data_IF_043328560368
#
_entry.id   IF_043328560368
#
_cell.length_a   1.000
_cell.length_b   1.000
_cell.length_c   1.000
_cell.angle_alpha   90.00
_cell.angle_beta   90.00
_cell.angle_gamma   90.00
#
_symmetry.space_group_name_H-M   'P 1'
#
loop_
_entity.id
_entity.type
_entity.pdbx_description
1 polymer ?
#
# COMPACT_ATOMS: atom_id res chain seq x y z
N UNK A 1 18.24 19.13 15.53
CA UNK A 1 17.95 20.31 14.97
C UNK A 1 16.66 20.35 15.49
N UNK A 2 15.89 21.54 15.84
CA UNK A 2 14.90 21.91 16.38
C UNK A 2 13.55 22.04 14.79
N UNK A 3 12.07 22.17 14.93
CA UNK A 3 11.35 21.90 13.95
C UNK A 3 11.44 23.14 13.18
N UNK A 4 11.52 24.49 14.05
CA UNK A 4 12.35 26.12 13.63
C UNK A 4 13.30 25.77 12.83
N UNK A 5 14.34 25.06 13.30
CA UNK A 5 15.70 24.87 12.09
C UNK A 5 15.38 24.47 11.33
N UNK A 6 14.82 23.01 11.35
CA UNK A 6 14.27 22.53 10.14
C UNK A 6 13.51 22.90 9.04
N UNK A 7 12.76 23.51 9.21
CA UNK A 7 11.77 24.63 8.49
C UNK A 7 12.56 25.79 7.75
N UNK A 8 13.36 26.03 8.71
CA UNK A 8 14.16 27.08 8.13
C UNK A 8 15.40 26.55 6.79
N UNK A 9 15.91 25.40 7.35
CA UNK A 9 16.57 24.75 6.16
C UNK A 9 15.95 24.39 5.16
N UNK A 10 15.00 24.13 4.59
CA UNK A 10 13.84 23.76 3.78
C UNK A 10 13.75 24.95 3.31
N UNK A 11 13.27 25.82 3.80
CA UNK A 11 12.68 27.09 2.93
C UNK A 11 14.29 27.83 2.46
N UNK A 12 15.72 27.83 2.74
CA UNK A 12 16.77 28.07 2.46
C UNK A 12 16.88 27.36 1.28
N UNK A 13 16.70 25.80 1.22
CA UNK A 13 16.63 25.59 0.21
C UNK A 13 15.95 25.61 -1.17
N UNK A 14 15.01 25.52 -0.75
CA UNK A 14 14.07 26.16 -2.09
C UNK A 14 14.11 28.02 -2.26
N UNK A 15 14.57 28.66 -1.46
CA UNK A 15 15.35 29.83 -2.19
C UNK A 15 16.32 30.19 -2.45
N UNK A 16 17.04 29.11 -2.56
CA UNK A 16 18.44 28.57 -3.17
C UNK A 16 18.41 27.67 -4.42
N UNK A 17 16.95 27.09 -4.74
CA UNK A 17 16.90 26.82 -5.93
C UNK A 17 16.16 27.56 -7.11
N UNK A 18 17.13 27.36 -8.28
CA UNK A 18 16.96 28.53 -9.77
C UNK A 18 15.53 28.50 -10.11
N UNK A 19 14.70 30.30 -10.08
CA UNK A 19 13.35 29.81 -10.20
C UNK A 19 12.61 29.47 -11.48
N UNK A 20 13.42 28.61 -12.21
CA UNK A 20 13.08 27.83 -13.56
C UNK A 20 12.39 26.65 -12.83
N UNK A 21 13.22 26.17 -12.00
CA UNK A 21 12.99 24.51 -11.32
C UNK A 21 12.10 24.87 -10.31
N UNK A 22 11.84 25.59 -8.98
CA UNK A 22 11.42 25.87 -8.42
C UNK A 22 9.86 25.43 -8.45
N UNK A 23 9.08 25.46 -9.27
CA UNK A 23 7.65 24.84 -9.31
C UNK A 23 7.50 23.50 -9.83
N UNK A 24 8.68 22.56 -9.92
CA UNK A 24 8.67 20.92 -10.45
C UNK A 24 9.32 20.52 -8.86
N UNK A 25 10.45 21.37 -8.23
CA UNK A 25 10.63 20.92 -7.26
C UNK A 25 9.38 20.58 -5.66
N UNK A 26 8.51 21.67 -6.10
CA UNK A 26 7.50 22.11 -5.18
C UNK A 26 6.39 20.68 -5.33
N UNK A 27 6.24 20.70 -6.78
CA UNK A 27 5.33 19.87 -7.40
C UNK A 27 5.94 18.33 -7.20
N UNK A 28 6.95 18.28 -7.25
CA UNK A 28 7.71 16.94 -6.48
C UNK A 28 7.77 16.49 -5.14
N UNK A 29 7.95 17.74 -4.46
CA UNK A 29 7.77 17.77 -2.65
C UNK A 29 6.06 17.27 -2.26
N UNK A 30 5.17 18.04 -2.99
CA UNK A 30 3.61 17.81 -2.84
C UNK A 30 3.34 16.30 -3.39
N UNK A 31 3.86 15.82 -4.35
CA UNK A 31 3.20 14.47 -5.13
C UNK A 31 4.25 13.14 -4.60
N UNK A 32 5.50 13.22 -4.26
CA UNK A 32 6.44 12.02 -4.02
C UNK A 32 6.54 11.83 -3.06
N UNK A 33 6.32 10.26 -2.84
CA UNK A 33 6.09 9.37 -1.97
C UNK A 33 7.65 9.10 -0.98
N UNK A 34 8.45 9.86 -1.59
CA UNK A 34 10.39 10.07 -0.68
C UNK A 34 10.04 10.35 0.63
N UNK A 35 9.17 11.19 1.04
CA UNK A 35 8.81 11.60 2.63
C UNK A 35 7.96 9.86 3.85
N UNK A 36 7.97 9.24 2.79
CA UNK A 36 6.95 8.25 3.44
C UNK A 36 7.75 7.81 4.66
N UNK A 37 9.12 7.83 3.97
CA UNK A 37 10.03 6.50 4.90
C UNK A 37 10.36 6.89 6.26
N UNK A 38 9.94 8.49 6.22
CA UNK A 38 10.39 9.07 7.47
C UNK A 38 8.86 9.66 8.62
N UNK A 39 7.77 8.42 7.70
CA UNK A 39 6.48 8.54 8.47
C UNK A 39 6.76 7.03 9.03
N UNK A 40 7.45 6.28 8.82
CA UNK A 40 7.47 4.50 9.45
C UNK A 40 7.29 4.46 10.56
N UNK A 41 5.90 3.90 10.99
CA UNK A 41 5.68 3.58 12.63
C UNK A 41 5.79 1.74 12.59
N UNK A 42 6.10 1.89 13.85
CA UNK A 42 5.70 -0.07 14.36
C UNK A 42 4.50 -0.37 13.95
N UNK A 43 3.76 0.40 14.02
CA UNK A 43 2.04 -0.38 13.09
C UNK A 43 2.60 -0.81 11.65
N UNK A 44 3.41 0.33 10.98
CA UNK A 44 3.49 0.07 9.62
C UNK A 44 4.50 -1.03 9.66
N UNK A 45 5.51 -1.17 10.59
CA UNK A 45 6.65 -2.77 10.24
C UNK A 45 5.72 -4.03 10.84
N UNK A 46 4.50 -3.79 11.69
CA UNK A 46 3.85 -4.77 12.61
C UNK A 46 3.12 -5.23 10.79
N UNK A 47 2.67 -4.16 10.14
CA UNK A 47 1.72 -4.23 8.56
C UNK A 47 2.10 -5.12 7.81
N UNK A 48 3.10 -4.67 7.40
CA UNK A 48 4.73 -5.98 6.35
C UNK A 48 4.58 -6.26 6.59
N UNK A 49 5.06 -6.49 8.19
CA UNK A 49 5.42 -8.32 8.40
C UNK A 49 4.47 -8.91 8.30
N UNK A 50 2.89 -8.57 8.60
CA UNK A 50 1.96 -9.72 8.78
C UNK A 50 1.19 -9.82 6.63
N UNK A 51 1.97 -9.12 6.14
CA UNK A 51 1.66 -9.21 4.61
C UNK A 51 3.37 -10.37 3.88
N UNK A 52 4.16 -9.81 4.36
CA UNK A 52 4.99 -10.82 4.45
C UNK A 52 5.31 -12.86 4.58
N UNK A 53 4.19 -11.99 5.84
CA UNK A 53 4.09 -13.87 6.35
C UNK A 53 2.94 -14.88 5.50
N UNK A 54 1.54 -13.47 4.85
CA UNK A 54 0.60 -13.74 4.35
C UNK A 54 1.06 -14.48 2.98
N UNK A 55 1.99 -13.75 2.25
CA UNK A 55 2.79 -14.00 0.86
C UNK A 55 3.33 -15.48 1.01
N UNK A 56 3.84 -15.63 2.16
CA UNK A 56 4.46 -17.27 2.46
C UNK A 56 3.28 -18.11 2.18
N UNK A 57 2.42 -17.90 2.31
CA UNK A 57 1.28 -18.79 1.86
C UNK A 57 -0.26 -18.88 1.11
N UNK A 58 0.43 -17.59 0.12
CA UNK A 58 -0.95 -17.71 -0.76
C UNK A 58 0.01 -17.43 -1.94
N UNK A 59 -0.53 -17.49 -3.31
CA UNK A 59 0.09 -17.51 -4.67
C UNK A 59 -0.12 -16.41 -4.84
N UNK A 60 0.81 -15.70 -5.65
CA UNK A 60 1.48 -14.28 -5.84
C UNK A 60 0.20 -13.55 -6.50
N UNK A 61 -1.08 -14.23 -7.23
CA UNK A 61 -2.28 -13.15 -7.14
C UNK A 61 -3.21 -12.92 -6.40
N UNK A 62 -2.80 -13.54 -4.94
CA UNK A 62 -3.13 -13.58 -3.90
C UNK A 62 -4.64 -13.97 -3.74
N UNK A 63 -5.19 -14.60 -4.38
CA UNK A 63 -6.42 -15.19 -4.28
C UNK A 63 -6.22 -17.00 -3.82
N UNK A 64 -6.99 -17.06 -2.75
CA UNK A 64 -6.83 -18.85 -2.40
C UNK A 64 -7.83 -19.54 -3.34
N UNK A 65 -7.74 -20.82 -3.49
CA UNK A 65 -8.28 -21.83 -4.09
C UNK A 65 -10.04 -21.50 -3.97
N UNK A 66 -10.40 -21.69 -2.35
CA UNK A 66 -11.68 -21.53 -2.33
C UNK A 66 -12.29 -20.57 -2.91
N UNK A 67 -11.80 -19.09 -3.53
CA UNK A 67 -12.68 -18.09 -4.04
C UNK A 67 -12.88 -18.36 -5.38
N UNK A 68 -13.37 -19.98 -5.81
CA UNK A 68 -14.08 -20.08 -7.05
C UNK A 68 -14.76 -19.26 -7.99
N UNK A 69 -15.86 -18.80 -7.00
CA UNK A 69 -16.87 -17.84 -7.89
C UNK A 69 -16.18 -16.55 -8.41
N UNK A 70 -15.56 -16.07 -7.19
CA UNK A 70 -14.21 -14.93 -7.91
C UNK A 70 -13.64 -14.58 -8.84
N UNK A 71 -12.84 -16.05 -8.74
CA UNK A 71 -12.11 -16.53 -9.76
C UNK A 71 -12.81 -16.54 -11.20
N UNK A 72 -14.17 -17.24 -11.72
CA UNK A 72 -14.66 -17.53 -12.19
C UNK A 72 -15.30 -16.29 -13.02
N UNK A 73 -15.48 -15.14 -12.07
CA UNK A 73 -15.61 -13.70 -12.89
C UNK A 73 -14.91 -12.85 -13.03
N UNK A 74 -13.56 -12.99 -12.55
CA UNK A 74 -12.60 -12.19 -13.53
C UNK A 74 -12.41 -13.58 -14.61
N UNK A 75 -12.65 -14.51 -14.85
CA UNK A 75 -11.94 -15.20 -16.36
C UNK A 75 -13.53 -15.46 -17.20
N UNK A 76 -14.09 -14.00 -16.90
CA UNK A 76 -15.38 -13.64 -17.61
C UNK A 76 -14.67 -12.35 -18.88
N UNK A 77 -13.91 -11.40 -18.14
CA UNK A 77 -13.62 -10.29 -18.37
C UNK A 77 -12.92 -10.50 -19.79
N UNK A 78 -12.71 -9.43 -20.89
CA UNK A 78 -13.17 -9.99 -22.73
C UNK A 78 -11.12 -8.90 -22.22
N UNK A 79 -11.05 -8.53 -21.56
CA UNK A 79 -9.60 -7.85 -21.37
C UNK A 79 -8.44 -8.64 -20.60
N UNK A 80 -7.27 -8.67 -20.68
CA UNK A 80 -6.14 -9.69 -19.92
C UNK A 80 -5.65 -8.54 -18.76
N UNK A 81 -6.19 -9.14 -17.66
CA UNK A 81 -5.89 -8.28 -16.37
C UNK A 81 -5.69 -8.94 -15.03
N UNK A 82 -4.66 -7.93 -14.62
CA UNK A 82 -3.45 -9.19 -13.26
C UNK A 82 -4.19 -8.26 -12.01
N UNK A 83 -4.63 -9.25 -11.18
CA UNK A 83 -5.15 -8.85 -10.12
C UNK A 83 -4.07 -8.82 -8.96
N UNK A 84 -4.02 -7.89 -7.90
CA UNK A 84 -2.51 -7.78 -6.65
C UNK A 84 -3.22 -7.41 -5.98
N UNK A 85 -3.20 -8.28 -4.63
CA UNK A 85 -3.85 -7.46 -3.32
C UNK A 85 -2.49 -6.37 -3.15
N UNK A 86 -3.23 -5.05 -3.24
CA UNK A 86 -2.30 -3.56 -2.30
C UNK A 86 -1.96 -3.79 -1.36
N UNK A 87 -2.51 -4.86 0.23
CA UNK A 87 -1.77 -4.96 1.46
C UNK A 87 -0.41 -5.74 0.73
N UNK A 88 -0.60 -6.86 -0.01
CA UNK A 88 0.36 -8.10 0.21
C UNK A 88 1.68 -7.11 -0.62
N UNK A 89 1.47 -6.98 -2.20
CA UNK A 89 2.07 -6.10 -3.18
C UNK A 89 1.76 -5.15 -2.97
N UNK A 90 2.74 -4.03 -2.56
CA UNK A 90 2.87 -2.05 -2.81
C UNK A 90 3.11 -2.31 -4.59
N UNK A 91 3.27 -1.32 -5.19
CA UNK A 91 3.38 -0.23 -6.63
C UNK A 91 5.15 -0.70 -6.48
N UNK A 92 6.03 -0.54 -5.78
CA UNK A 92 7.55 -1.17 -5.77
C UNK A 92 7.54 -2.42 -5.93
N UNK A 93 6.78 -3.08 -4.73
CA UNK A 93 7.32 -4.43 -5.01
C UNK A 93 6.47 -5.24 -6.41
N UNK A 94 5.59 -4.86 -7.10
CA UNK A 94 5.19 -5.26 -8.41
C UNK A 94 6.06 -5.11 -9.08
N UNK A 95 6.69 -3.39 -8.62
CA UNK A 95 8.15 -3.91 -10.10
C UNK A 95 9.31 -4.01 -9.66
N UNK A 96 9.18 -4.62 -8.52
CA UNK A 96 10.23 -5.88 -8.30
C UNK A 96 10.22 -6.66 -9.17
N UNK A 97 9.12 -7.45 -8.62
CA UNK A 97 8.77 -8.65 -9.14
C UNK A 97 8.68 -8.80 -11.03
N UNK A 98 8.46 -7.40 -11.33
CA UNK A 98 9.02 -7.27 -12.95
C UNK A 98 10.29 -7.24 -13.25
N UNK A 99 11.33 -6.67 -12.83
CA UNK A 99 12.32 -6.52 -12.90
C UNK A 99 12.93 -8.31 -12.69
N UNK A 100 12.46 -8.70 -11.67
CA UNK A 100 12.63 -10.03 -11.51
C UNK A 100 12.47 -11.26 -12.54
N UNK A 101 11.45 -10.41 -13.44
CA UNK A 101 11.09 -11.53 -14.51
C UNK A 101 9.42 -12.47 -14.19
N UNK A 102 9.12 -12.07 -12.48
CA UNK A 102 8.03 -13.24 -12.05
C UNK A 102 6.82 -12.38 -12.39
N UNK A 103 6.43 -11.51 -12.95
CA UNK A 103 5.40 -10.78 -13.05
C UNK A 103 5.81 -9.76 -14.56
N UNK A 104 4.81 -9.63 -15.29
CA UNK A 104 4.81 -8.57 -16.57
C UNK A 104 3.73 -7.43 -16.86
N UNK A 105 4.12 -6.19 -16.53
CA UNK A 105 3.25 -5.40 -16.93
C UNK A 105 2.35 -5.24 -18.35
N UNK A 106 2.92 -6.33 -19.43
CA UNK A 106 2.64 -6.24 -20.33
C UNK A 106 1.90 -7.78 -21.19
N UNK A 107 1.40 -7.94 -22.35
CA UNK A 107 0.71 -9.13 -22.67
C UNK A 107 1.04 -9.11 -23.87
N UNK A 108 1.63 -10.37 -24.62
CA UNK A 108 1.95 -10.67 -26.20
C UNK A 108 0.59 -10.71 -26.77
N UNK A 109 0.18 -9.63 -28.03
CA UNK A 109 -1.14 -9.95 -28.42
C UNK A 109 -1.09 -10.80 -29.77
N UNK A 110 0.06 -11.52 -30.12
CA UNK A 110 0.15 -12.27 -31.12
C UNK A 110 1.26 -13.31 -30.49
N UNK A 111 0.96 -14.52 -29.75
CA UNK A 111 2.25 -15.39 -29.08
C UNK A 111 2.94 -15.73 -29.81
N UNK A 112 4.47 -15.21 -29.34
CA UNK A 112 6.07 -15.00 -29.78
C UNK A 112 6.50 -13.95 -30.81
N UNK A 113 5.72 -13.20 -30.71
CA UNK A 113 6.03 -11.49 -31.23
C UNK A 113 6.35 -10.63 -30.09
N UNK A 114 7.24 -9.60 -30.49
CA UNK A 114 7.21 -8.62 -29.45
C UNK A 114 6.04 -7.63 -29.70
N UNK A 115 5.00 -7.43 -30.15
CA UNK A 115 3.83 -7.25 -30.52
C UNK A 115 3.21 -6.96 -28.87
N UNK A 116 3.31 -5.93 -27.93
CA UNK A 116 2.83 -6.07 -26.61
C UNK A 116 1.82 -5.34 -26.61
N UNK A 117 0.67 -5.49 -25.53
CA UNK A 117 -0.37 -4.79 -24.91
C UNK A 117 -0.40 -4.51 -23.40
N UNK A 118 -0.33 -3.31 -22.73
CA UNK A 118 -0.09 -3.44 -21.24
C UNK A 118 -1.64 -4.28 -20.94
N UNK A 119 -1.06 -4.87 -19.40
CA UNK A 119 -2.23 -5.28 -18.87
C UNK A 119 -2.85 -4.18 -17.55
N UNK A 120 -3.87 -4.44 -17.52
CA UNK A 120 -4.86 -3.79 -16.09
C UNK A 120 -4.29 -3.99 -15.00
N UNK A 121 -4.06 -4.06 -14.19
CA UNK A 121 -4.15 -4.17 -12.86
C UNK A 121 -4.78 -3.68 -11.66
N UNK A 122 -5.82 -4.53 -11.21
CA UNK A 122 -6.55 -4.35 -10.27
C UNK A 122 -6.32 -5.04 -8.66
N UNK A 123 -6.48 -4.20 -7.67
CA UNK A 123 -6.70 -4.23 -6.39
C UNK A 123 -7.93 -4.66 -6.03
N UNK A 124 -7.94 -5.62 -5.00
CA UNK A 124 -9.50 -5.93 -4.31
C UNK A 124 -9.27 -5.98 -2.96
N UNK A 125 -8.28 -5.25 -2.30
CA UNK A 125 -8.04 -4.96 -1.23
C UNK A 125 -7.03 -3.26 -0.63
N UNK A 126 -7.29 -2.97 0.36
CA UNK A 126 -6.65 -1.83 0.80
C UNK A 126 -5.14 -2.03 1.24
N UNK A 127 -3.98 -0.77 0.45
CA UNK A 127 -2.81 -0.83 0.53
C UNK A 127 -2.57 -0.38 1.78
N UNK A 128 -1.30 -0.38 2.40
CA UNK A 128 -0.48 0.10 3.76
C UNK A 128 -1.11 1.06 4.21
N UNK A 129 -0.93 2.31 3.36
CA UNK A 129 -1.55 3.86 2.93
C UNK A 129 -2.65 3.91 2.98
N UNK A 130 -3.55 3.26 2.82
CA UNK A 130 -4.99 3.74 2.69
C UNK A 130 -5.94 3.03 3.90
N UNK A 131 -5.14 1.97 4.39
CA UNK A 131 -5.54 1.60 5.85
C UNK A 131 -4.77 2.73 6.96
N UNK A 132 -3.67 3.70 6.81
CA UNK A 132 -3.32 4.02 7.41
C UNK A 132 -3.90 5.36 7.50
N UNK A 133 -4.68 5.49 6.15
CA UNK A 133 -5.17 6.89 6.23
C UNK A 133 -6.77 6.78 7.01
N UNK A 134 -7.34 5.66 6.45
CA UNK A 134 -8.56 5.26 7.16
C UNK A 134 -8.61 5.14 9.10
N UNK A 135 -7.69 4.69 9.20
CA UNK A 135 -7.62 4.84 11.19
C UNK A 135 -7.50 6.15 11.45
N UNK A 136 -6.63 7.01 10.92
CA UNK A 136 -6.09 8.30 11.47
C UNK A 136 -6.46 9.00 11.04
N UNK A 137 -7.58 9.21 9.87
CA UNK A 137 -8.33 10.20 9.33
C UNK A 137 -9.99 10.29 9.30
N UNK A 138 -10.29 8.83 8.65
CA UNK A 138 -11.73 8.79 8.40
C UNK A 138 -12.49 7.91 9.24
N UNK A 139 -11.70 7.08 10.54
CA UNK A 139 -12.93 6.22 11.34
C UNK A 139 -12.58 7.27 12.35
N UNK A 140 -14.14 7.06 13.47
CA UNK A 140 -13.76 7.90 14.55
C UNK A 140 -13.43 7.07 15.73
N UNK A 141 -13.03 7.72 16.81
CA UNK A 141 -12.53 6.81 18.29
C UNK A 141 -13.61 5.23 18.05
N UNK A 142 -12.73 4.39 17.78
CA UNK A 142 -12.99 3.06 18.17
C UNK A 142 -13.28 2.63 19.63
N UNK A 143 -12.61 2.91 20.83
CA UNK A 143 -12.48 2.56 21.70
C UNK A 143 -13.87 2.19 22.43
N UNK A 144 -13.96 0.98 23.02
CA UNK A 144 -15.45 0.27 23.58
C UNK A 144 -15.93 -0.67 22.56
N UNK A 145 -15.59 -0.41 21.44
CA UNK A 145 -16.49 -0.52 20.50
C UNK A 145 -16.52 -1.47 19.68
N UNK A 146 -16.91 -2.61 19.31
CA UNK A 146 -17.04 -3.75 18.38
C UNK A 146 -17.18 -2.97 16.78
N UNK A 147 -15.84 -4.17 16.15
CA UNK A 147 -15.71 -3.51 14.72
C UNK A 147 -16.04 -4.92 13.87
N UNK A 148 -16.72 -4.53 13.07
CA UNK A 148 -16.85 -5.69 11.98
C UNK A 148 -16.47 -4.98 10.59
N UNK A 149 -15.36 -6.31 9.79
CA UNK A 149 -14.97 -5.83 8.93
C UNK A 149 -15.68 -7.18 7.72
N UNK A 150 -16.89 -6.51 6.98
CA UNK A 150 -17.54 -7.73 6.44
C UNK A 150 -16.88 -7.75 4.80
N UNK A 151 -16.69 -9.00 4.38
CA UNK A 151 -15.96 -9.10 3.03
C UNK A 151 -14.81 -8.52 3.32
N UNK A 152 -13.70 -9.20 4.75
CA UNK A 152 -12.84 -8.43 5.19
C UNK A 152 -11.36 -9.50 4.01
N UNK A 153 -12.00 -10.77 3.82
CA UNK A 153 -10.86 -11.04 2.43
C UNK A 153 -10.23 -11.89 3.60
N UNK A 154 -8.59 -10.87 3.29
CA UNK A 154 -7.23 -11.86 4.15
C UNK A 154 -7.24 -10.96 5.86
N UNK A 155 -8.46 -9.88 5.61
CA UNK A 155 -8.09 -9.44 6.89
C UNK A 155 -7.29 -8.49 7.18
N UNK A 156 -6.86 -7.44 5.84
CA UNK A 156 -6.15 -6.47 6.17
C UNK A 156 -6.75 -5.33 7.04
N UNK A 157 -8.23 -4.94 6.70
CA UNK A 157 -8.28 -3.83 7.33
C UNK A 157 -8.46 -4.32 8.96
N UNK A 158 -8.79 -5.50 9.42
CA UNK A 158 -8.51 -5.84 10.99
C UNK A 158 -7.59 -6.07 11.15
N UNK A 159 -6.20 -6.60 10.77
CA UNK A 159 -4.71 -6.59 10.77
C UNK A 159 -4.47 -5.01 11.20
N UNK A 160 -4.97 -4.09 10.42
CA UNK A 160 -4.63 -2.48 10.60
C UNK A 160 -6.07 -2.60 12.31
N UNK A 161 -6.59 -2.93 12.36
CA UNK A 161 -7.54 -2.14 13.45
C UNK A 161 -6.42 -3.00 14.73
N UNK A 162 -5.96 -4.08 14.49
CA UNK A 162 -5.48 -4.33 15.88
C UNK A 162 -3.81 -3.42 16.19
N UNK A 163 -3.00 -3.34 14.75
CA UNK A 163 -1.71 -2.52 14.76
C UNK A 163 -2.54 -1.31 15.64
N UNK A 164 -3.46 -0.74 14.97
CA UNK A 164 -3.13 0.54 15.78
C UNK A 164 -4.17 0.71 17.33
N UNK A 165 -4.93 -0.16 17.59
CA UNK A 165 -5.44 -0.15 19.11
C UNK A 165 -5.07 -1.11 19.99
N UNK A 166 -3.96 -2.37 19.39
CA UNK A 166 -3.97 -2.71 20.55
C UNK A 166 -1.86 -1.77 21.11
N UNK A 167 -1.36 -1.62 19.79
CA UNK A 167 -0.29 -0.07 20.34
C UNK A 167 -1.13 0.85 21.63
N UNK A 168 -2.24 1.46 21.83
CA UNK A 168 -2.95 2.52 22.21
C UNK A 168 -3.18 1.42 23.57
N UNK A 169 -3.14 0.83 23.80
CA UNK A 169 -3.73 -0.57 24.99
C UNK A 169 -2.80 -0.16 26.27
N UNK A 170 -1.68 -0.34 25.47
CA UNK A 170 -0.73 -0.62 26.23
C UNK A 170 0.46 0.50 27.23
N UNK A 171 -0.32 1.77 26.66
CA UNK A 171 0.39 2.81 27.31
C UNK A 171 -0.83 3.38 28.49
N UNK A 172 -2.13 2.68 28.41
CA UNK A 172 -3.10 3.43 28.95
C UNK A 172 -3.27 2.13 30.68
N UNK A 173 -2.25 0.86 30.72
CA UNK A 173 -2.34 -0.45 31.84
C UNK A 173 -0.89 0.03 32.04
N UNK A 174 0.01 1.02 31.81
CA UNK A 174 1.42 1.75 33.06
C UNK A 174 0.68 2.81 33.78
N UNK A 175 -0.58 2.92 34.30
CA UNK A 175 -1.08 4.03 35.29
C UNK A 175 -2.27 3.53 36.17
N UNK A 176 -2.22 2.32 36.30
CA UNK A 176 -3.33 1.81 37.09
C UNK A 176 -2.78 1.08 38.29
#
# INVERSE_FOLDING_TARGET
MELAEAQGAVLAVLRATRAADLPRLLHWMRTSNDFDDFMLSNNDVMLRSIAEDLRKCLPIEGMLNSEHLAIQRMHQHPEPMIHVDAFLYDDDFVDSLCEEGKMSRNYCVACGSHKTAPLEFISHSFSLMELKFLYQHVLPDLTGKALVDVGSRLGAVLFAYRAVFTAQHSSYMEWK
#
